data_IF_265273244128
#
_entry.id   IF_265273244128
#
_cell.length_a   1.000
_cell.length_b   1.000
_cell.length_c   1.000
_cell.angle_alpha   90.00
_cell.angle_beta   90.00
_cell.angle_gamma   90.00
#
_symmetry.space_group_name_H-M   'P 1'
#
loop_
_entity.id
_entity.type
_entity.pdbx_description
1 polymer ?
#
# COMPACT_ATOMS: atom_id res chain seq x y z
N UNK A 1 -2.38 12.54 -13.37
CA UNK A 1 -3.24 13.24 -12.61
C UNK A 1 -3.28 12.40 -11.04
N UNK A 2 -3.25 13.08 -10.13
CA UNK A 2 -3.65 13.06 -8.90
C UNK A 2 -4.91 12.31 -8.36
N UNK A 3 -4.91 11.45 -7.67
CA UNK A 3 -6.61 10.65 -7.00
C UNK A 3 -6.67 12.03 -5.81
N UNK A 4 -7.28 12.60 -6.13
CA UNK A 4 -8.53 13.36 -4.96
C UNK A 4 -8.31 12.68 -3.56
N UNK A 5 -8.92 11.87 -3.54
CA UNK A 5 -9.34 10.46 -2.65
C UNK A 5 -8.07 10.34 -1.78
N UNK A 6 -6.56 10.63 -2.22
CA UNK A 6 -5.81 9.96 -1.54
C UNK A 6 -4.29 11.26 -1.43
N UNK A 7 -4.64 12.30 -2.61
CA UNK A 7 -4.00 13.26 -2.27
C UNK A 7 -4.26 14.74 -2.06
N UNK A 8 -4.31 16.03 -1.36
CA UNK A 8 -4.94 16.51 -0.41
C UNK A 8 -4.36 17.93 -1.56
N UNK A 9 -2.88 17.64 -1.64
CA UNK A 9 -1.51 18.84 -3.19
C UNK A 9 -0.70 17.91 -3.30
N UNK A 10 -0.43 18.67 -4.56
CA UNK A 10 1.31 17.95 -5.00
C UNK A 10 2.24 18.95 -5.19
N UNK A 11 3.28 19.65 -5.30
CA UNK A 11 4.51 20.10 -5.61
C UNK A 11 4.64 20.31 -7.20
N UNK A 12 4.94 21.33 -8.24
CA UNK A 12 6.18 20.56 -9.27
C UNK A 12 6.94 20.07 -8.97
N UNK A 13 7.54 19.03 -10.37
CA UNK A 13 8.98 18.18 -9.88
C UNK A 13 10.04 19.30 -9.73
N UNK A 14 10.96 18.92 -8.95
CA UNK A 14 12.60 19.76 -8.26
C UNK A 14 13.61 18.79 -8.45
N UNK A 15 14.72 18.89 -8.44
CA UNK A 15 16.07 18.62 -9.13
C UNK A 15 16.93 18.63 -7.77
N UNK A 16 17.33 17.49 -7.53
CA UNK A 16 18.42 17.23 -7.16
C UNK A 16 19.71 17.97 -7.42
N UNK A 17 20.65 19.18 -6.82
CA UNK A 17 21.88 19.77 -6.95
C UNK A 17 22.84 19.00 -7.99
N UNK A 18 22.92 17.67 -8.09
CA UNK A 18 23.67 17.55 -9.35
C UNK A 18 23.39 17.27 -10.33
N UNK A 19 21.72 17.73 -10.89
CA UNK A 19 20.75 17.75 -11.99
C UNK A 19 20.69 18.80 -12.16
N UNK A 20 19.95 18.93 -13.53
CA UNK A 20 19.72 20.15 -14.26
C UNK A 20 18.28 19.29 -15.27
N UNK A 21 17.38 19.34 -14.72
CA UNK A 21 16.30 19.18 -15.58
C UNK A 21 15.62 20.37 -16.04
N UNK A 22 15.24 20.29 -17.64
CA UNK A 22 14.10 21.42 -18.28
C UNK A 22 12.74 20.83 -18.89
N UNK A 23 12.03 21.27 -18.68
CA UNK A 23 10.54 21.12 -18.60
C UNK A 23 10.07 21.02 -20.49
N UNK A 24 10.83 21.99 -21.05
CA UNK A 24 11.00 22.17 -22.61
C UNK A 24 10.12 21.18 -23.47
N UNK A 25 8.79 20.90 -23.87
CA UNK A 25 8.01 19.91 -24.62
C UNK A 25 6.99 19.06 -23.72
N UNK A 26 6.83 18.16 -24.79
CA UNK A 26 6.12 16.47 -24.03
C UNK A 26 7.01 15.41 -22.66
N UNK A 27 8.52 16.17 -23.10
CA UNK A 27 9.04 14.97 -22.15
C UNK A 27 10.18 16.15 -21.46
N UNK A 28 10.56 15.61 -20.07
CA UNK A 28 11.42 16.17 -18.82
C UNK A 28 12.85 15.58 -19.75
N UNK A 29 13.79 16.48 -19.90
CA UNK A 29 14.62 16.39 -20.61
C UNK A 29 16.06 16.94 -19.10
N UNK A 30 16.78 15.55 -18.72
CA UNK A 30 17.72 15.70 -17.91
C UNK A 30 18.90 15.84 -18.33
N UNK A 31 19.92 16.61 -17.41
CA UNK A 31 21.45 16.69 -18.13
C UNK A 31 22.41 16.72 -16.49
N UNK A 32 23.21 16.38 -16.62
CA UNK A 32 24.53 16.39 -15.44
C UNK A 32 24.82 15.08 -14.96
N UNK A 33 24.35 13.93 -15.41
CA UNK A 33 24.24 12.49 -14.89
C UNK A 33 25.51 11.90 -14.93
N UNK A 34 26.07 11.48 -13.69
CA UNK A 34 27.42 11.38 -14.06
C UNK A 34 27.38 9.72 -12.89
N UNK A 35 26.76 9.54 -12.29
CA UNK A 35 26.53 7.94 -11.44
C UNK A 35 26.16 7.37 -12.34
N UNK A 36 27.13 6.35 -11.97
CA UNK A 36 27.32 4.72 -12.43
C UNK A 36 26.40 3.77 -11.77
N UNK A 37 25.85 3.82 -10.41
CA UNK A 37 25.18 3.29 -9.18
C UNK A 37 24.09 4.08 -8.52
N UNK A 38 23.31 3.14 -8.13
CA UNK A 38 22.54 4.42 -7.42
C UNK A 38 23.01 5.04 -6.35
N UNK A 39 23.75 4.17 -5.77
CA UNK A 39 24.86 4.54 -4.31
C UNK A 39 25.23 6.24 -4.77
N UNK A 40 25.96 6.25 -5.82
CA UNK A 40 26.56 7.08 -6.42
C UNK A 40 25.73 8.40 -6.87
N UNK A 41 24.37 8.11 -7.70
CA UNK A 41 23.12 8.46 -7.48
C UNK A 41 22.81 9.44 -6.04
N UNK A 42 22.74 9.10 -5.02
CA UNK A 42 22.49 9.83 -3.60
C UNK A 42 23.46 10.19 -3.37
N UNK A 43 24.73 9.96 -3.63
CA UNK A 43 25.49 10.84 -3.12
C UNK A 43 25.92 12.39 -3.71
N UNK A 44 25.71 11.94 -5.14
CA UNK A 44 25.99 13.25 -5.94
C UNK A 44 24.54 13.85 -6.17
N UNK A 45 23.68 13.58 -5.20
CA UNK A 45 22.54 14.32 -5.34
C UNK A 45 21.90 14.24 -6.82
N UNK A 46 21.68 13.42 -7.76
CA UNK A 46 21.41 13.16 -8.75
C UNK A 46 20.08 12.16 -9.39
N UNK A 47 18.88 13.45 -8.41
CA UNK A 47 17.27 12.99 -8.18
C UNK A 47 16.49 13.90 -8.86
N UNK A 48 15.35 13.76 -9.63
CA UNK A 48 14.03 14.11 -9.61
C UNK A 48 13.12 13.88 -8.13
N UNK A 49 12.72 14.97 -7.68
CA UNK A 49 11.75 15.01 -6.36
C UNK A 49 10.55 15.40 -6.77
N UNK A 50 9.07 14.81 -6.34
CA UNK A 50 8.32 15.17 -6.53
C UNK A 50 7.36 15.23 -4.70
N UNK A 51 6.98 15.86 -4.89
CA UNK A 51 6.37 15.99 -3.05
C UNK A 51 4.82 16.32 -3.10
N UNK A 52 3.91 15.71 -2.32
CA UNK A 52 2.67 15.51 -1.95
C UNK A 52 2.45 15.45 -0.48
N UNK A 53 1.04 15.67 -0.20
CA UNK A 53 0.48 15.67 0.74
C UNK A 53 -1.05 14.65 0.91
N UNK A 54 -0.85 13.83 1.72
CA UNK A 54 -2.07 13.05 1.39
C UNK A 54 -3.28 13.52 2.09
N UNK A 55 -4.12 13.15 1.94
CA UNK A 55 -5.60 13.38 1.98
C UNK A 55 -5.73 13.08 3.87
N UNK A 56 -7.01 14.27 4.44
CA UNK A 56 -7.04 14.17 6.12
C UNK A 56 -7.73 12.98 6.26
N UNK A 57 -8.99 12.32 5.28
CA UNK A 57 -9.97 11.34 5.36
C UNK A 57 -9.24 10.41 4.76
N UNK A 58 -8.03 10.00 4.39
CA UNK A 58 -7.51 8.75 4.38
C UNK A 58 -8.16 8.13 5.67
N UNK A 59 -9.00 7.02 5.74
CA UNK A 59 -9.63 6.16 6.09
C UNK A 59 -9.22 4.25 5.57
N UNK A 60 -8.73 4.73 4.59
CA UNK A 60 -8.79 3.04 3.83
C UNK A 60 -7.07 3.15 4.31
N UNK A 61 -6.51 1.58 3.87
CA UNK A 61 -5.81 1.03 3.97
C UNK A 61 -4.85 1.24 2.33
N UNK A 62 -4.31 2.52 1.85
CA UNK A 62 -3.78 2.55 0.50
C UNK A 62 -2.22 2.45 0.61
N UNK A 63 -2.00 1.32 -0.29
CA UNK A 63 -0.52 0.64 -0.54
C UNK A 63 0.20 1.11 -1.99
N UNK A 64 1.30 1.41 -1.79
CA UNK A 64 1.74 1.26 -2.98
C UNK A 64 2.00 0.41 -4.02
N UNK A 65 1.12 -0.16 -4.89
CA UNK A 65 1.69 -1.10 -5.68
C UNK A 65 2.53 -1.29 -6.31
N UNK A 66 2.50 -0.65 -7.36
CA UNK A 66 4.04 -0.21 -8.62
C UNK A 66 4.36 0.93 -8.91
N UNK A 67 4.99 1.64 -9.66
CA UNK A 67 5.66 2.59 -10.46
C UNK A 67 5.26 1.83 -11.87
N UNK A 68 4.98 3.12 -12.39
CA UNK A 68 4.48 3.40 -13.79
C UNK A 68 5.12 4.63 -14.45
N UNK A 69 6.63 4.27 -15.54
CA UNK A 69 6.97 4.87 -16.39
C UNK A 69 6.81 4.64 -17.79
N UNK A 70 6.71 5.89 -18.04
CA UNK A 70 6.02 6.14 -19.59
C UNK A 70 7.07 7.11 -20.48
N UNK A 71 7.25 6.45 -21.65
CA UNK A 71 7.80 6.54 -22.77
C UNK A 71 7.45 6.83 -23.93
N UNK A 72 7.33 8.13 -24.73
CA UNK A 72 6.57 8.92 -25.66
C UNK A 72 7.78 8.28 -27.05
N UNK A 73 9.15 8.31 -26.63
CA UNK A 73 10.01 8.05 -28.28
C UNK A 73 10.97 7.32 -27.95
N UNK A 74 10.87 6.11 -28.81
CA UNK A 74 12.42 5.46 -29.13
C UNK A 74 13.50 6.07 -29.66
N UNK A 75 14.74 5.71 -28.87
CA UNK A 75 15.80 6.64 -29.40
C UNK A 75 16.24 8.21 -28.95
N UNK A 76 15.70 8.76 -27.63
CA UNK A 76 16.15 10.22 -27.27
C UNK A 76 16.89 9.30 -26.26
N UNK A 77 17.95 8.92 -25.47
CA UNK A 77 18.70 9.40 -24.47
C UNK A 77 18.46 8.31 -23.39
N UNK A 78 17.82 7.10 -23.78
CA UNK A 78 17.02 6.24 -23.33
C UNK A 78 18.42 4.70 -23.06
N UNK A 79 18.35 3.83 -21.92
CA UNK A 79 18.95 2.56 -21.99
C UNK A 79 19.47 3.34 -20.15
N UNK A 80 19.07 3.42 -19.43
CA UNK A 80 19.72 4.28 -18.22
C UNK A 80 19.18 3.35 -16.98
N UNK A 81 19.42 3.77 -15.76
CA UNK A 81 18.75 3.05 -14.47
C UNK A 81 18.44 4.04 -13.78
N UNK A 82 17.23 3.38 -13.19
CA UNK A 82 16.50 4.26 -12.21
C UNK A 82 15.89 3.35 -10.94
N UNK A 83 16.56 4.17 -9.64
CA UNK A 83 16.21 3.31 -8.60
C UNK A 83 14.69 4.83 -7.79
N UNK A 84 14.06 4.37 -7.04
CA UNK A 84 12.72 4.92 -6.79
C UNK A 84 12.86 4.82 -5.15
N UNK A 85 12.64 5.80 -4.35
CA UNK A 85 12.72 6.16 -2.81
C UNK A 85 11.66 7.08 -2.17
N UNK A 86 11.25 6.63 -1.41
CA UNK A 86 10.23 7.74 -0.64
C UNK A 86 10.54 8.24 0.74
N UNK A 87 10.12 9.25 1.33
CA UNK A 87 10.32 9.36 3.34
C UNK A 87 9.68 10.76 3.32
N UNK A 88 8.74 10.79 4.70
CA UNK A 88 8.32 11.75 5.03
C UNK A 88 9.14 11.92 5.47
N UNK A 89 10.09 12.50 6.37
CA UNK A 89 11.38 13.28 7.03
C UNK A 89 12.04 13.49 6.32
N UNK A 90 12.46 13.89 5.00
CA UNK A 90 13.51 14.66 4.24
C UNK A 90 14.63 14.08 4.04
N UNK A 91 14.06 12.49 3.99
CA UNK A 91 14.84 11.45 3.83
C UNK A 91 16.14 11.29 4.45
N UNK A 92 15.50 11.81 5.83
CA UNK A 92 16.58 11.06 6.86
C UNK A 92 16.50 9.84 7.29
N UNK A 93 14.95 8.80 6.97
CA UNK A 93 14.75 7.75 6.39
C UNK A 93 14.10 7.61 5.43
N UNK A 94 14.65 6.58 4.65
CA UNK A 94 13.51 6.65 3.39
C UNK A 94 13.32 4.91 3.32
N UNK A 95 12.15 5.00 2.18
CA UNK A 95 12.26 3.33 1.82
C UNK A 95 12.60 3.31 0.43
N UNK A 96 12.98 2.32 -0.09
CA UNK A 96 13.15 1.75 -1.29
C UNK A 96 12.09 1.31 -2.36
N UNK A 97 11.76 1.98 -3.62
CA UNK A 97 10.52 1.31 -3.94
C UNK A 97 11.02 0.30 -4.81
N UNK A 98 11.54 0.81 -5.43
CA UNK A 98 12.14 -0.20 -7.06
C UNK A 98 14.08 0.72 -6.85
N UNK A 99 14.87 -0.52 -7.73
CA UNK A 99 16.11 -0.14 -8.05
C UNK A 99 16.56 -1.21 -8.97
N UNK A 100 17.46 -0.65 -10.03
CA UNK A 100 18.14 -1.34 -10.91
C UNK A 100 17.31 -1.39 -12.55
N UNK A 101 15.99 -0.57 -12.44
CA UNK A 101 14.79 -0.57 -13.68
C UNK A 101 15.83 -0.11 -14.97
N UNK A 102 16.24 -1.04 -16.03
CA UNK A 102 16.34 -0.61 -16.88
C UNK A 102 15.65 0.18 -18.06
N UNK A 103 15.68 1.14 -17.83
CA UNK A 103 14.57 2.21 -19.21
C UNK A 103 15.56 1.24 -20.52
N UNK A 104 14.33 0.63 -21.56
CA UNK A 104 14.76 0.57 -22.66
C UNK A 104 13.48 1.36 -23.63
N UNK A 105 14.72 1.24 -24.95
CA UNK A 105 13.06 1.43 -25.94
C UNK A 105 11.93 0.47 -26.41
N UNK A 106 10.75 0.82 -25.69
CA UNK A 106 9.77 -0.05 -25.39
C UNK A 106 8.32 1.00 -25.68
N UNK A 107 7.26 0.04 -25.39
CA UNK A 107 5.90 0.63 -26.43
C UNK A 107 5.37 1.44 -24.97
N UNK A 108 4.72 2.58 -24.89
CA UNK A 108 4.27 3.73 -24.60
C UNK A 108 4.56 3.90 -23.11
N UNK A 109 4.17 2.25 -22.17
CA UNK A 109 5.05 2.62 -20.65
C UNK A 109 5.40 1.03 -20.30
N UNK A 110 6.11 1.30 -19.13
CA UNK A 110 6.19 0.33 -18.27
C UNK A 110 5.86 0.11 -16.94
N UNK A 111 5.28 -1.08 -15.91
CA UNK A 111 4.98 -1.04 -14.66
C UNK A 111 5.94 -1.83 -14.04
N UNK A 112 6.62 -1.51 -12.88
CA UNK A 112 7.59 -2.10 -12.22
C UNK A 112 7.01 -1.66 -10.18
N UNK A 113 6.28 -3.78 -10.18
CA UNK A 113 5.99 -3.87 -8.85
C UNK A 113 7.04 -3.22 -7.17
N UNK A 114 6.53 -2.53 -6.40
CA UNK A 114 6.84 -1.96 -5.45
C UNK A 114 7.88 -3.16 -4.98
N UNK A 115 8.72 -3.26 -4.12
CA UNK A 115 9.49 -4.43 -3.77
C UNK A 115 8.98 -4.80 -2.26
N UNK A 116 8.78 -3.61 -1.93
CA UNK A 116 7.85 -3.92 0.06
C UNK A 116 6.49 -3.14 -0.22
N UNK A 117 5.39 -4.07 -0.81
CA UNK A 117 3.84 -3.99 -1.22
C UNK A 117 2.96 -3.24 0.16
N UNK A 118 4.40 -3.30 1.27
CA UNK A 118 3.53 -2.40 2.70
C UNK A 118 3.75 -1.46 2.89
N UNK A 119 4.16 -0.43 2.25
CA UNK A 119 4.11 0.92 1.94
C UNK A 119 2.55 1.99 2.18
N UNK A 120 2.40 1.75 3.37
CA UNK A 120 0.93 2.01 3.68
C UNK A 120 1.09 4.01 3.67
N UNK A 121 0.43 4.84 3.16
CA UNK A 121 -0.22 6.63 3.34
C UNK A 121 -0.41 6.69 4.97
N UNK A 122 -0.19 7.44 5.43
CA UNK A 122 -1.03 8.34 6.91
C UNK A 122 -1.38 9.31 6.13
N UNK A 123 -2.73 9.63 6.77
CA UNK A 123 -3.27 11.12 6.98
C UNK A 123 -2.72 11.98 7.35
N UNK A 124 -2.89 13.01 5.96
CA UNK A 124 -2.60 14.80 6.31
C UNK A 124 -0.42 14.61 6.76
N UNK A 125 0.24 13.25 5.68
CA UNK A 125 1.38 13.33 5.81
C UNK A 125 2.07 13.74 4.53
N UNK A 126 3.16 14.87 4.76
CA UNK A 126 4.18 14.80 3.46
C UNK A 126 4.44 13.96 2.94
N UNK A 127 4.65 14.08 2.05
CA UNK A 127 5.99 12.68 1.69
C UNK A 127 6.53 13.58 0.48
N UNK A 128 8.05 12.93 0.26
CA UNK A 128 8.94 13.12 -1.12
C UNK A 128 9.28 11.90 -1.51
N UNK A 129 9.53 11.67 -2.72
CA UNK A 129 9.58 10.85 -3.56
C UNK A 129 10.98 11.25 -4.29
N UNK A 130 11.91 10.56 -4.39
CA UNK A 130 13.22 10.71 -5.34
C UNK A 130 13.23 9.43 -6.58
N UNK A 131 13.14 10.25 -7.63
CA UNK A 131 13.72 8.91 -8.59
C UNK A 131 15.18 9.77 -9.56
N UNK A 132 15.95 8.59 -8.68
CA UNK A 132 17.52 8.47 -8.58
C UNK A 132 17.42 7.92 -10.64
N UNK A 133 18.57 8.65 -11.40
CA UNK A 133 18.96 8.22 -12.89
C UNK A 133 20.63 7.74 -12.36
N UNK A 134 20.55 6.93 -13.00
CA UNK A 134 22.47 6.50 -13.16
C UNK A 134 22.53 5.29 -14.36
N UNK A 135 23.93 4.97 -14.67
CA UNK A 135 24.24 4.09 -15.68
C UNK A 135 23.94 4.42 -16.79
N UNK A 136 24.18 6.18 -17.16
CA UNK A 136 23.74 6.09 -18.58
C UNK A 136 24.90 5.44 -19.26
N UNK A 137 23.83 5.19 -20.53
CA UNK A 137 24.94 4.81 -22.09
C UNK A 137 25.81 6.16 -22.50
N UNK A 138 26.99 5.73 -22.50
CA UNK A 138 28.11 6.61 -22.85
C UNK A 138 27.94 7.69 -24.30
N UNK A 139 26.86 7.25 -25.10
CA UNK A 139 26.35 7.75 -25.89
C UNK A 139 25.16 8.83 -25.98
N UNK A 140 24.69 8.91 -24.46
CA UNK A 140 24.38 9.64 -24.21
C UNK A 140 24.69 10.77 -23.38
N UNK A 141 25.88 11.05 -23.58
CA UNK A 141 26.57 12.22 -22.69
C UNK A 141 26.52 12.38 -21.72
N UNK A 142 25.46 11.60 -20.31
CA UNK A 142 25.39 11.96 -18.99
C UNK A 142 23.66 12.58 -19.34
N UNK A 143 22.58 12.47 -19.95
CA UNK A 143 21.47 13.23 -20.70
C UNK A 143 20.77 11.74 -20.40
N UNK A 144 19.52 12.05 -19.92
CA UNK A 144 18.27 11.21 -20.17
C UNK A 144 17.37 11.80 -20.44
N UNK A 145 15.90 10.86 -20.61
CA UNK A 145 14.46 11.64 -20.65
C UNK A 145 13.62 11.24 -19.94
N UNK A 146 12.26 11.41 -19.93
CA UNK A 146 11.21 10.67 -19.30
C UNK A 146 9.89 11.64 -19.71
N UNK A 147 9.21 10.84 -19.88
CA UNK A 147 7.40 11.76 -20.12
C UNK A 147 6.60 11.87 -18.93
N UNK A 148 6.56 10.76 -18.70
CA UNK A 148 5.25 10.65 -17.44
C UNK A 148 5.91 9.54 -16.00
N UNK A 149 5.30 10.19 -15.40
CA UNK A 149 5.73 8.75 -14.04
C UNK A 149 4.79 8.97 -13.33
N UNK A 150 4.41 7.69 -12.86
CA UNK A 150 2.99 7.35 -11.54
C UNK A 150 3.14 6.55 -10.83
N UNK A 151 2.97 6.86 -9.70
CA UNK A 151 2.58 5.53 -8.82
C UNK A 151 1.35 5.54 -8.51
N UNK A 152 1.28 3.96 -9.08
CA UNK A 152 -0.23 3.53 -8.72
C UNK A 152 -0.48 2.71 -7.15
N UNK A 153 -1.11 3.04 -6.68
CA UNK A 153 -1.90 3.08 -4.90
C UNK A 153 -3.44 2.21 -5.59
N UNK A 154 -2.93 0.81 -4.76
CA UNK A 154 -3.85 0.19 -4.29
C UNK A 154 -4.71 0.30 -3.14
N UNK A 155 -6.27 1.06 -2.86
CA UNK A 155 -6.38 0.85 -2.03
C UNK A 155 -6.58 -0.85 -1.88
N UNK A 156 -6.46 -1.59 -0.79
CA UNK A 156 -6.04 -2.88 -0.48
C UNK A 156 -7.98 -3.49 -0.42
N UNK A 157 -8.29 -3.89 -1.88
CA UNK A 157 -9.25 -4.93 -1.96
C UNK A 157 -8.54 -6.64 -1.18
N UNK A 158 -7.91 -6.34 -0.09
CA UNK A 158 -7.26 -7.43 0.38
C UNK A 158 -8.38 -8.69 0.84
N UNK A 159 -8.62 -9.99 0.82
CA UNK A 159 -9.00 -10.73 0.95
C UNK A 159 -8.03 -11.92 1.38
N UNK A 160 -7.76 -11.35 2.36
CA UNK A 160 -6.40 -12.35 3.58
C UNK A 160 -6.70 -13.92 2.96
N UNK A 161 -8.12 -14.45 3.54
CA UNK A 161 -8.25 -16.11 3.36
C UNK A 161 -8.82 -16.15 2.20
N UNK A 162 -8.95 -15.35 1.08
CA UNK A 162 -9.42 -16.06 -0.17
C UNK A 162 -10.32 -16.56 -0.54
N UNK A 163 -11.48 -16.32 0.56
CA UNK A 163 -12.91 -17.10 0.06
C UNK A 163 -13.51 -15.52 -1.27
N UNK A 164 -13.10 -14.72 -1.53
CA UNK A 164 -13.78 -14.14 -2.42
C UNK A 164 -14.98 -12.67 -1.78
N UNK A 165 -14.40 -12.57 -0.63
CA UNK A 165 -15.54 -11.29 0.36
C UNK A 165 -13.90 -10.73 0.42
N UNK A 166 -13.71 -9.16 0.80
CA UNK A 166 -12.69 -8.22 0.89
C UNK A 166 -12.91 -8.07 2.35
N UNK A 167 -11.97 -7.66 3.07
CA UNK A 167 -11.45 -7.34 4.31
C UNK A 167 -12.23 -6.49 4.72
N UNK A 168 -12.94 -5.52 4.37
CA UNK A 168 -13.52 -4.42 4.94
C UNK A 168 -15.02 -4.82 4.64
N UNK A 169 -15.02 -5.63 3.96
CA UNK A 169 -16.48 -6.65 3.87
C UNK A 169 -16.71 -7.58 4.32
N UNK A 170 -15.67 -8.06 5.35
CA UNK A 170 -15.95 -9.33 6.02
C UNK A 170 -15.65 -9.04 7.24
N UNK A 171 -16.45 -10.66 7.88
CA UNK A 171 -16.65 -10.03 9.72
C UNK A 171 -15.69 -11.21 10.08
N UNK A 172 -15.23 -11.81 9.17
CA UNK A 172 -14.03 -12.95 9.94
C UNK A 172 -13.05 -12.64 8.68
N UNK A 173 -12.07 -12.13 8.62
CA UNK A 173 -11.46 -11.62 7.67
C UNK A 173 -10.35 -13.04 7.31
N UNK A 174 -9.83 -13.45 8.37
CA UNK A 174 -9.21 -14.86 8.05
C UNK A 174 -9.65 -16.12 8.45
N UNK A 175 -11.38 -16.13 8.16
CA UNK A 175 -11.97 -17.09 8.73
C UNK A 175 -11.33 -18.04 9.71
N UNK A 176 -10.88 -17.42 10.65
CA UNK A 176 -10.23 -18.58 11.86
C UNK A 176 -11.38 -18.44 12.86
N UNK A 177 -12.93 -17.95 12.33
CA UNK A 177 -14.17 -18.42 13.96
C UNK A 177 -14.05 -17.56 14.80
N UNK A 178 -13.45 -16.05 14.73
CA UNK A 178 -13.51 -14.85 15.79
C UNK A 178 -13.58 -13.91 15.14
N UNK A 179 -14.96 -12.84 15.21
CA UNK A 179 -15.35 -12.04 14.39
C UNK A 179 -13.78 -10.75 14.53
N UNK A 180 -13.83 -10.14 13.24
CA UNK A 180 -12.52 -9.13 13.38
C UNK A 180 -13.01 -7.96 14.56
N UNK A 181 -14.50 -7.72 14.83
CA UNK A 181 -14.88 -6.68 15.90
C UNK A 181 -14.41 -6.93 17.31
N UNK A 182 -14.37 -8.74 17.43
CA UNK A 182 -14.24 -8.92 18.88
C UNK A 182 -12.19 -8.66 19.03
N UNK A 183 -11.23 -9.11 17.34
CA UNK A 183 -9.82 -8.96 17.72
C UNK A 183 -9.89 -7.44 17.67
N UNK A 184 -10.63 -6.95 17.11
CA UNK A 184 -10.49 -5.37 17.48
C UNK A 184 -10.72 -4.71 18.86
N UNK A 185 -10.68 -5.25 19.80
CA UNK A 185 -11.40 -5.26 21.11
C UNK A 185 -12.53 -4.78 20.94
N UNK A 186 -13.74 -4.98 20.17
CA UNK A 186 -14.63 -4.31 20.05
C UNK A 186 -15.90 -5.36 20.96
N UNK A 187 -17.20 -4.45 21.28
CA UNK A 187 -18.01 -5.49 21.67
C UNK A 187 -18.91 -6.02 21.01
N UNK A 188 -19.49 -7.29 20.91
CA UNK A 188 -20.45 -7.76 19.98
C UNK A 188 -21.07 -8.80 20.92
N UNK A 189 -22.39 -8.04 21.36
CA UNK A 189 -22.83 -9.16 22.33
C UNK A 189 -23.82 -9.74 21.90
N UNK A 190 -24.11 -9.90 20.79
CA UNK A 190 -25.46 -10.82 19.69
C UNK A 190 -24.53 -11.87 19.20
N UNK A 191 -23.02 -11.90 19.18
CA UNK A 191 -22.82 -12.58 18.45
C UNK A 191 -22.97 -12.43 16.85
N UNK A 192 -23.03 -11.35 15.76
CA UNK A 192 -23.60 -11.00 14.53
C UNK A 192 -22.58 -10.48 13.85
N UNK A 193 -21.25 -10.20 14.28
CA UNK A 193 -19.60 -9.70 13.91
C UNK A 193 -20.42 -8.45 13.51
N UNK A 194 -21.01 -7.79 13.91
CA UNK A 194 -21.55 -5.99 13.83
C UNK A 194 -21.17 -5.59 15.48
N UNK A 195 -20.20 -4.74 15.74
CA UNK A 195 -20.38 -3.93 16.79
C UNK A 195 -21.40 -3.31 17.50
N UNK A 196 -21.84 -3.74 18.25
CA UNK A 196 -22.70 -3.25 19.89
C UNK A 196 -23.58 -4.64 20.27
N UNK A 197 -25.19 -4.01 19.65
CA UNK A 197 -25.89 -5.18 19.87
C UNK A 197 -27.08 -4.47 19.47
N UNK A 198 -27.67 -5.39 18.01
CA UNK A 198 -29.18 -5.09 17.10
C UNK A 198 -28.38 -3.75 16.13
N UNK A 199 -29.59 -2.96 15.58
CA UNK A 199 -29.82 -2.26 14.75
C UNK A 199 -28.18 -1.09 14.77
N UNK A 200 -27.38 -0.98 13.71
CA UNK A 200 -26.60 -0.33 13.74
C UNK A 200 -27.26 1.20 13.67
N UNK A 201 -26.82 2.59 13.92
CA UNK A 201 -26.87 3.67 13.55
C UNK A 201 -25.69 4.74 13.35
N UNK A 202 -25.52 5.18 11.61
CA UNK A 202 -24.66 5.82 10.90
C UNK A 202 -25.38 7.31 10.42
N UNK A 203 -25.06 8.26 11.11
CA UNK A 203 -25.97 9.26 11.37
C UNK A 203 -25.31 10.26 9.82
N UNK A 204 -24.15 10.51 9.37
CA UNK A 204 -23.62 11.00 8.17
C UNK A 204 -23.54 10.45 7.54
N UNK A 205 -23.58 8.97 7.43
CA UNK A 205 -23.75 8.03 6.29
C UNK A 205 -22.57 7.77 5.62
N UNK A 206 -21.27 7.87 5.95
CA UNK A 206 -20.37 7.21 5.32
C UNK A 206 -19.29 6.28 5.55
N UNK A 207 -20.82 5.17 6.00
CA UNK A 207 -20.16 3.60 6.78
C UNK A 207 -19.84 3.64 7.63
N UNK A 208 -19.21 4.46 8.64
CA UNK A 208 -18.90 3.77 9.69
C UNK A 208 -20.29 3.73 10.90
N UNK A 209 -20.03 3.39 12.27
CA UNK A 209 -21.05 2.90 13.01
C UNK A 209 -20.92 4.61 14.13
N UNK A 210 -21.93 4.70 14.76
CA UNK A 210 -21.89 5.67 15.63
C UNK A 210 -21.21 5.54 16.37
N UNK A 211 -21.25 4.20 17.45
CA UNK A 211 -20.33 4.26 18.23
C UNK A 211 -19.18 3.94 18.20
N UNK A 212 -18.17 3.48 16.64
CA UNK A 212 -16.75 3.85 16.34
C UNK A 212 -16.54 5.27 16.27
N UNK A 213 -17.77 5.37 15.02
CA UNK A 213 -16.73 7.17 14.33
C UNK A 213 -16.80 7.76 15.17
N UNK A 214 -15.16 8.87 14.98
CA UNK A 214 -14.98 9.92 15.94
C UNK A 214 -16.05 11.36 16.00
N UNK A 215 -16.39 11.33 14.44
CA UNK A 215 -16.74 12.75 14.54
C UNK A 215 -18.45 12.78 14.61
N UNK A 216 -19.01 11.87 14.64
CA UNK A 216 -20.61 11.14 15.51
C UNK A 216 -20.86 10.93 16.75
N UNK A 217 -19.06 10.88 17.81
CA UNK A 217 -19.12 10.83 19.22
C UNK A 217 -18.62 9.46 19.43
N UNK A 218 -18.73 8.67 18.52
CA UNK A 218 -17.60 7.29 18.87
C UNK A 218 -16.71 7.68 18.86
N UNK A 219 -15.88 6.04 19.31
CA UNK A 219 -14.56 5.64 19.73
C UNK A 219 -13.85 4.62 18.39
N UNK A 220 -12.87 5.07 17.77
CA UNK A 220 -12.01 4.19 16.71
C UNK A 220 -12.07 3.13 18.16
N UNK A 221 -12.23 1.59 17.26
CA UNK A 221 -11.69 0.67 17.57
C UNK A 221 -9.96 0.17 17.91
N UNK A 222 -9.31 -0.12 18.48
CA UNK A 222 -7.56 -0.48 18.21
C UNK A 222 -7.73 -1.68 17.36
N UNK A 223 -6.56 -1.73 16.46
CA UNK A 223 -6.48 -2.46 15.67
C UNK A 223 -5.09 -3.26 15.76
N UNK A 224 -4.96 -3.81 16.59
CA UNK A 224 -4.09 -4.74 17.38
C UNK A 224 -3.14 -5.43 16.77
N UNK A 225 -2.08 -5.60 16.89
CA UNK A 225 -1.00 -6.58 16.08
C UNK A 225 -0.38 -7.08 17.45
N UNK A 226 -0.63 -8.41 17.71
CA UNK A 226 -0.29 -9.23 19.49
C UNK A 226 1.11 -9.25 19.47
N UNK A 227 1.21 -10.25 18.35
CA UNK A 227 2.93 -10.70 18.50
C UNK A 227 4.14 -9.80 18.12
N UNK A 228 3.60 -8.84 17.20
CA UNK A 228 4.31 -8.10 15.97
C UNK A 228 4.59 -8.16 14.88
N UNK A 229 4.39 -9.01 14.49
CA UNK A 229 4.98 -9.63 13.17
C UNK A 229 4.30 -8.89 11.88
N UNK A 230 3.37 -7.40 12.14
CA UNK A 230 3.08 -6.84 10.71
C UNK A 230 1.66 -7.37 9.85
N UNK A 231 1.04 -8.41 10.86
CA UNK A 231 -0.43 -8.61 10.50
C UNK A 231 -1.16 -8.39 11.37
N UNK A 232 -2.64 -7.73 11.43
CA UNK A 232 -3.38 -7.28 12.54
C UNK A 232 -3.87 -8.37 13.06
N UNK A 233 -4.41 -8.41 14.28
CA UNK A 233 -4.56 -9.76 14.87
C UNK A 233 -6.60 -10.49 14.07
N UNK A 234 -7.05 -9.30 13.47
CA UNK A 234 -8.10 -9.53 12.14
C UNK A 234 -7.96 -10.67 10.93
N UNK A 235 -6.54 -10.30 10.74
CA UNK A 235 -5.89 -10.87 9.95
C UNK A 235 -4.92 -11.99 9.99
N UNK A 236 -4.83 -12.55 10.83
CA UNK A 236 -3.85 -12.89 11.47
C UNK A 236 -3.90 -14.17 12.43
N UNK A 237 -3.72 -15.63 11.26
CA UNK A 237 -4.56 -16.87 11.97
C UNK A 237 -3.86 -17.53 13.25
N UNK A 238 -2.56 -16.54 13.68
CA UNK A 238 -2.13 -17.19 14.89
C UNK A 238 -1.65 -16.02 15.55
N UNK A 239 -2.34 -15.29 16.58
CA UNK A 239 -2.53 -13.34 16.59
C UNK A 239 -1.37 -13.63 17.63
N UNK A 240 -0.67 -14.42 18.33
CA UNK A 240 -0.23 -14.32 19.74
C UNK A 240 1.20 -15.07 19.51
N UNK A 241 1.46 -15.40 18.65
CA UNK A 241 2.58 -15.89 17.74
C UNK A 241 2.94 -17.25 18.65
N UNK A 242 2.16 -17.93 19.06
CA UNK A 242 2.43 -19.60 20.34
C UNK A 242 2.31 -20.56 19.18
N UNK A 243 2.49 -20.41 18.12
CA UNK A 243 1.82 -22.20 16.99
C UNK A 243 0.90 -22.61 17.72
N UNK A 244 -0.60 -22.54 17.92
CA UNK A 244 -1.68 -22.80 18.27
C UNK A 244 -2.52 -21.47 17.43
N UNK A 245 -3.34 -22.30 15.99
CA UNK A 245 -3.83 -20.93 15.50
C UNK A 245 -4.57 -20.84 16.77
N UNK A 246 -5.35 -19.54 16.12
CA UNK A 246 -6.34 -19.25 16.73
C UNK A 246 -8.22 -19.64 16.33
N UNK A 247 -7.93 -20.49 15.20
CA UNK A 247 -8.91 -21.11 15.26
C UNK A 247 -9.44 -22.48 16.17
N UNK A 248 -8.32 -22.99 16.52
CA UNK A 248 -8.05 -24.16 17.63
C UNK A 248 -8.41 -23.37 19.27
N UNK A 249 -7.95 -22.33 19.06
CA UNK A 249 -8.26 -21.39 20.87
C UNK A 249 -9.45 -20.96 20.97
N UNK A 250 -10.13 -20.73 19.90
CA UNK A 250 -11.64 -20.38 19.48
C UNK A 250 -12.41 -21.60 20.05
N UNK A 251 -12.31 -22.54 19.46
CA UNK A 251 -12.25 -24.23 20.46
C UNK A 251 -13.12 -25.49 19.17
N UNK A 252 -12.58 -24.45 17.46
CA UNK A 252 -12.86 -25.68 16.60
C UNK A 252 -11.93 -25.97 16.10
N UNK A 253 -12.47 -27.46 15.30
CA UNK A 253 -11.46 -28.33 14.69
C UNK A 253 -10.69 -27.43 13.46
N UNK A 254 -9.20 -27.24 13.47
CA UNK A 254 -8.37 -27.34 12.13
C UNK A 254 -8.44 -28.82 11.62
N UNK A 255 -8.92 -29.04 10.55
CA UNK A 255 -8.55 -30.71 10.32
C UNK A 255 -7.38 -30.64 8.99
N UNK A 256 -7.36 -29.45 7.84
CA UNK A 256 -6.39 -29.81 7.43
C UNK A 256 -5.52 -28.61 7.35
N UNK A 257 -5.24 -28.03 8.84
CA UNK A 257 -3.77 -27.51 9.39
C UNK A 257 -3.48 -26.23 8.75
N UNK A 258 -4.36 -25.29 8.20
CA UNK A 258 -4.11 -24.49 7.58
C UNK A 258 -4.49 -23.15 8.19
N UNK A 259 -5.17 -23.28 9.35
CA UNK A 259 -5.41 -21.96 10.45
C UNK A 259 -6.65 -21.61 9.93
N UNK A 260 -7.67 -22.15 9.18
CA UNK A 260 -8.62 -21.56 8.97
C UNK A 260 -10.22 -22.70 9.52
N UNK A 261 -11.15 -21.70 10.06
CA UNK A 261 -12.48 -22.59 9.99
C UNK A 261 -13.16 -23.67 9.33
N UNK A 262 -12.66 -24.52 8.74
CA UNK A 262 -13.49 -25.97 8.80
C UNK A 262 -12.56 -27.16 7.72
N UNK A 263 -12.56 -27.13 6.66
CA UNK A 263 -11.74 -28.41 6.22
C UNK A 263 -11.93 -28.71 4.51
N UNK A 264 -11.95 -26.74 3.83
CA UNK A 264 -11.53 -26.94 2.94
C UNK A 264 -10.93 -25.25 2.72
N UNK A 265 -10.37 -25.37 1.86
CA UNK A 265 -9.47 -24.41 1.11
C UNK A 265 -9.28 -23.38 0.10
N UNK A 266 -10.08 -22.84 -0.54
CA UNK A 266 -10.86 -21.94 0.78
C UNK A 266 -11.98 -22.52 0.88
N UNK A 267 -12.59 -22.03 2.10
CA UNK A 267 -14.25 -22.28 2.97
C UNK A 267 -15.38 -21.21 1.90
N UNK A 268 -16.35 -21.97 1.93
CA UNK A 268 -17.32 -21.51 1.76
C UNK A 268 -18.10 -20.75 2.65
N UNK A 269 -18.55 -19.83 2.50
CA UNK A 269 -18.80 -18.68 3.20
C UNK A 269 -20.18 -17.84 2.70
N UNK A 270 -20.84 -17.05 3.91
CA UNK A 270 -21.74 -16.12 3.67
C UNK A 270 -21.71 -14.86 2.62
N UNK A 271 -22.54 -13.74 2.94
CA UNK A 271 -22.17 -13.06 1.69
C UNK A 271 -21.38 -11.58 2.94
N UNK A 272 -21.09 -11.97 3.76
CA UNK A 272 -20.65 -11.32 4.76
C UNK A 272 -19.27 -12.08 5.11
N UNK A 273 -18.65 -13.21 4.00
CA UNK A 273 -17.87 -13.93 4.54
C UNK A 273 -17.39 -14.72 5.49
N UNK A 274 -18.38 -14.79 6.01
CA UNK A 274 -18.59 -15.76 7.57
C UNK A 274 -19.01 -17.42 6.90
N UNK A 275 -17.32 -18.18 7.34
CA UNK A 275 -17.79 -19.66 7.36
C UNK A 275 -19.09 -19.92 7.10
N UNK A 276 -19.52 -20.99 6.35
CA UNK A 276 -20.80 -21.74 6.67
C UNK A 276 -20.35 -23.19 6.16
N UNK A 277 -19.38 -23.55 6.31
CA UNK A 277 -18.84 -25.21 5.51
C UNK A 277 -18.23 -25.71 6.74
N UNK A 278 -18.03 -25.35 7.48
CA UNK A 278 -18.03 -25.98 9.34
C UNK A 278 -19.51 -26.00 10.07
N UNK A 279 -19.89 -27.01 10.06
CA UNK A 279 -20.66 -26.93 11.78
C UNK A 279 -20.68 -26.44 12.50
N UNK A 280 -21.21 -25.18 13.12
CA UNK A 280 -20.96 -24.71 14.63
C UNK A 280 -22.16 -25.92 15.27
#
# INVERSE_FOLDING_TARGET
IMNADIIQSGADETYGPGLSGTTGGTLLQLSGISANTAEEAVMNDEYVEYSFTTHPLLTEDFRLNSVVQYETSPGNYNGHRLAVSISSDGFVNSQELIRDILTLDGPEYETYSVADRCFVFEPSTSYSLRVYIYDIPLANSGQATFDDFSLDICSGDFDTDKDGVWNHLDLDSDNDGIYDVLEAEGVDADLDGIIGSGPITDTDGDGWSDITDPDDGGTVLADPDADGDSAENRIDTDSDGDSCPDVTEAGFPDSDGDGELGGLAPPSVDVNGVVTSGGL
#
